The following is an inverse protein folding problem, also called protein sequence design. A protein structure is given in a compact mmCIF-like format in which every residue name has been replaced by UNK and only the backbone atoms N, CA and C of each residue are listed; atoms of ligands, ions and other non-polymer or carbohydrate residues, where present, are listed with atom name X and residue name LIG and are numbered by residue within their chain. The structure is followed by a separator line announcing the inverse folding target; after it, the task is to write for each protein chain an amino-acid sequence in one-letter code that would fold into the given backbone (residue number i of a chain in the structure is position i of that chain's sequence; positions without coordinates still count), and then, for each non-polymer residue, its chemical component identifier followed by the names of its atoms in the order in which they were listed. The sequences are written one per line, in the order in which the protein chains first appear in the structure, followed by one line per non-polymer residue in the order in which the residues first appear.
data_IF_491268758903
#
_entry.id   IF_491268758903
#
_cell.length_a   1.000
_cell.length_b   1.000
_cell.length_c   1.000
_cell.angle_alpha   90.00
_cell.angle_beta   90.00
_cell.angle_gamma   90.00
#
_symmetry.space_group_name_H-M   'P 1'
#
loop_
_entity.id
_entity.type
_entity.pdbx_description
1 polymer ?
#
# COMPACT_ATOMS: atom_id res chain seq x y z
N UNK A 1 11.59 26.69 -11.50
CA UNK A 1 12.71 26.33 -10.56
C UNK A 1 12.01 25.86 -9.28
N UNK A 2 12.24 24.72 -8.58
CA UNK A 2 11.95 24.30 -7.72
C UNK A 2 12.92 25.03 -6.56
N UNK A 3 12.40 26.25 -6.10
CA UNK A 3 13.54 27.03 -5.23
C UNK A 3 12.85 26.97 -4.17
N UNK A 4 13.19 26.86 -3.57
CA UNK A 4 13.27 27.13 -1.73
C UNK A 4 11.63 26.23 -0.98
N UNK A 5 11.83 24.64 -1.99
CA UNK A 5 11.49 23.52 -1.23
C UNK A 5 9.64 23.39 -1.77
N UNK A 6 9.36 24.54 -2.74
CA UNK A 6 8.42 24.47 -3.55
C UNK A 6 8.38 23.37 -4.89
N UNK A 7 7.85 22.33 -4.40
CA UNK A 7 7.14 21.33 -5.41
C UNK A 7 6.24 21.51 -6.23
N UNK A 8 7.21 21.09 -7.86
CA UNK A 8 6.00 21.53 -8.75
C UNK A 8 4.92 20.08 -8.77
N UNK A 9 3.55 20.18 -9.13
CA UNK A 9 2.67 19.12 -8.68
C UNK A 9 2.30 19.23 -10.12
N UNK A 10 2.10 17.77 -10.93
CA UNK A 10 1.79 17.05 -11.93
C UNK A 10 0.38 16.05 -11.85
N UNK A 11 -0.84 16.20 -12.84
CA UNK A 11 -1.58 15.40 -12.77
C UNK A 11 -1.74 14.74 -13.80
N UNK A 12 -1.18 13.18 -13.77
CA UNK A 12 -1.34 12.09 -15.42
C UNK A 12 -2.55 11.44 -15.09
N UNK A 13 -3.31 11.13 -16.22
CA UNK A 13 -4.71 10.70 -15.92
C UNK A 13 -5.49 10.64 -17.13
N UNK A 14 -6.29 9.69 -17.49
CA UNK A 14 -7.08 10.05 -19.05
C UNK A 14 -7.78 10.98 -19.55
N UNK A 15 -7.83 10.86 -20.90
CA UNK A 15 -8.26 12.22 -21.36
C UNK A 15 -9.84 12.64 -21.26
N UNK A 16 -10.47 11.33 -20.73
CA UNK A 16 -11.75 11.96 -20.12
C UNK A 16 -11.79 11.10 -18.69
N UNK A 17 -11.36 11.18 -17.71
CA UNK A 17 -11.50 11.25 -16.25
C UNK A 17 -13.11 10.09 -15.88
N UNK A 18 -13.36 9.36 -15.15
CA UNK A 18 -14.27 8.69 -14.46
C UNK A 18 -15.24 10.12 -14.06
N UNK A 19 -16.79 10.24 -14.56
CA UNK A 19 -17.41 11.01 -13.82
C UNK A 19 -17.98 11.06 -12.94
N UNK A 20 -18.24 11.69 -11.90
CA UNK A 20 -18.68 11.75 -10.65
C UNK A 20 -19.57 12.64 -10.23
N UNK A 21 -20.80 11.74 -9.00
CA UNK A 21 -21.97 12.65 -8.85
C UNK A 21 -21.89 12.82 -7.74
N UNK A 22 -21.80 14.40 -7.38
CA UNK A 22 -22.30 14.83 -5.73
C UNK A 22 -23.50 14.07 -5.00
N UNK A 23 -23.78 14.18 -3.75
CA UNK A 23 -25.00 14.06 -3.04
C UNK A 23 -25.85 14.92 -3.38
N UNK A 24 -25.06 16.51 -3.52
CA UNK A 24 -26.19 17.67 -3.92
C UNK A 24 -26.60 17.77 -5.26
N UNK A 25 -25.83 16.77 -6.06
CA UNK A 25 -26.69 16.91 -7.49
C UNK A 25 -25.44 17.26 -8.43
N UNK A 26 -24.46 18.03 -7.97
CA UNK A 26 -23.16 18.18 -8.86
C UNK A 26 -22.70 17.45 -9.33
N UNK A 27 -22.19 17.80 -10.75
CA UNK A 27 -21.49 16.67 -11.72
C UNK A 27 -19.80 17.03 -11.48
N UNK A 28 -19.03 16.38 -11.36
CA UNK A 28 -17.83 16.44 -11.35
C UNK A 28 -17.24 15.50 -12.34
N UNK A 29 -15.61 15.44 -12.29
CA UNK A 29 -14.92 14.08 -12.32
C UNK A 29 -13.57 13.72 -11.65
N UNK A 30 -13.14 12.43 -11.41
CA UNK A 30 -11.99 12.42 -10.73
C UNK A 30 -10.98 13.31 -10.82
N UNK A 31 -10.53 13.69 -12.04
CA UNK A 31 -9.59 14.55 -11.60
C UNK A 31 -10.25 15.94 -11.22
N UNK A 32 -10.97 16.93 -11.09
CA UNK A 32 -11.24 18.04 -11.17
C UNK A 32 -11.47 17.85 -8.89
N UNK A 33 -11.74 16.72 -8.48
CA UNK A 33 -11.80 16.38 -7.12
C UNK A 33 -10.00 16.14 -6.67
N UNK A 34 -9.06 15.24 -7.19
CA UNK A 34 -7.84 15.29 -7.28
C UNK A 34 -7.20 16.71 -6.99
N UNK A 35 -7.80 17.58 -8.11
CA UNK A 35 -6.79 18.82 -8.03
C UNK A 35 -7.33 19.78 -7.27
N UNK A 36 -8.83 19.41 -6.98
CA UNK A 36 -9.67 20.28 -5.44
C UNK A 36 -8.62 20.15 -3.99
N UNK A 37 -8.29 18.30 -4.15
CA UNK A 37 -8.02 18.69 -2.40
C UNK A 37 -6.43 18.17 -2.51
N UNK A 38 -5.83 18.65 -3.67
CA UNK A 38 -4.18 18.57 -3.26
C UNK A 38 -3.81 20.07 -3.08
N UNK A 39 -3.36 20.58 -2.25
CA UNK A 39 -2.56 21.95 -2.00
C UNK A 39 -1.62 21.82 -2.17
N UNK A 40 -1.00 23.31 -2.55
CA UNK A 40 0.64 23.40 -2.72
C UNK A 40 1.24 22.67 -1.98
N UNK A 41 2.56 21.92 -2.72
CA UNK A 41 3.39 21.18 -1.81
C UNK A 41 4.62 21.83 -1.78
N UNK A 42 4.77 22.67 -0.37
CA UNK A 42 5.99 23.35 0.35
C UNK A 42 6.58 22.89 1.24
N UNK A 43 7.58 21.92 0.87
CA UNK A 43 8.68 21.43 1.56
C UNK A 43 10.19 21.96 2.16
N UNK A 44 10.08 20.98 3.51
CA UNK A 44 11.28 21.76 4.01
C UNK A 44 12.60 21.90 3.50
N UNK A 45 12.88 23.21 3.17
CA UNK A 45 14.19 23.61 2.39
C UNK A 45 15.49 23.12 2.31
N UNK A 46 15.77 22.39 3.92
CA UNK A 46 16.77 21.72 4.30
C UNK A 46 17.24 20.98 3.27
N UNK A 47 15.47 19.93 3.31
CA UNK A 47 15.73 18.66 2.45
C UNK A 47 15.03 18.92 1.29
N UNK A 48 16.62 19.23 0.48
CA UNK A 48 16.02 20.13 -1.07
C UNK A 48 16.24 18.86 -2.06
N UNK A 49 16.54 17.41 -1.51
CA UNK A 49 16.66 16.74 -2.77
C UNK A 49 15.86 15.20 -2.33
N UNK A 50 15.46 14.28 -2.86
CA UNK A 50 14.42 13.01 -2.51
C UNK A 50 15.52 11.97 -1.41
N UNK A 51 16.85 11.87 -1.41
CA UNK A 51 17.95 11.61 -0.56
C UNK A 51 17.81 12.01 0.80
N UNK A 52 18.07 13.43 0.95
CA UNK A 52 17.97 14.12 2.05
C UNK A 52 16.49 14.11 2.84
N UNK A 53 15.56 13.62 1.58
CA UNK A 53 14.19 13.64 2.69
C UNK A 53 13.99 12.68 2.91
N UNK A 54 14.26 11.13 1.95
CA UNK A 54 14.43 10.06 2.58
C UNK A 54 15.24 9.40 3.81
N UNK A 55 16.41 10.03 3.88
CA UNK A 55 17.38 9.87 4.96
C UNK A 55 17.06 10.35 6.27
N UNK A 56 16.15 11.19 6.21
CA UNK A 56 15.67 12.14 7.61
C UNK A 56 14.72 11.23 7.99
N UNK A 57 14.04 10.41 7.58
CA UNK A 57 13.21 9.23 7.99
C UNK A 57 14.27 8.64 9.05
N UNK A 58 15.15 8.22 9.06
CA UNK A 58 16.14 7.57 9.82
C UNK A 58 16.25 8.90 11.33
N UNK A 59 15.83 9.92 11.45
CA UNK A 59 15.65 10.41 12.66
C UNK A 59 14.81 10.12 13.74
N UNK A 60 15.06 9.77 14.37
CA UNK A 60 13.88 9.67 15.92
C UNK A 60 12.84 10.54 16.24
N UNK A 61 12.40 10.87 15.47
CA UNK A 61 11.13 12.06 15.58
C UNK A 61 9.56 10.89 15.91
N UNK A 62 9.26 12.21 16.79
CA UNK A 62 7.71 11.30 17.31
C UNK A 62 6.56 11.61 16.05
N UNK A 63 6.19 10.48 15.47
CA UNK A 63 4.84 10.60 14.63
C UNK A 63 3.65 10.53 15.81
N UNK A 64 2.17 11.27 15.30
CA UNK A 64 1.21 11.23 16.04
C UNK A 64 0.98 9.86 16.54
N UNK A 65 0.64 9.88 17.98
CA UNK A 65 0.20 8.91 18.65
C UNK A 65 -1.18 7.71 18.10
N UNK A 66 -1.41 6.66 18.12
CA UNK A 66 -2.33 6.38 17.53
C UNK A 66 -2.29 4.80 18.45
N UNK A 67 -3.39 4.02 18.77
CA UNK A 67 -3.55 3.05 19.51
C UNK A 67 -4.18 1.90 18.96
N UNK A 68 -3.57 1.07 19.15
CA UNK A 68 -4.38 -0.15 18.63
C UNK A 68 -5.05 -1.18 19.27
N UNK A 69 -6.27 -2.05 19.06
CA UNK A 69 -6.05 -3.59 19.39
C UNK A 69 -5.74 -4.24 18.25
N UNK A 70 -5.23 -5.41 18.46
CA UNK A 70 -4.51 -6.56 16.81
C UNK A 70 -5.96 -7.39 17.48
N UNK A 71 -6.01 -8.38 16.17
CA UNK A 71 -6.85 -9.60 15.72
C UNK A 71 -5.77 -10.66 14.70
N UNK A 72 -5.84 -11.74 15.50
CA UNK A 72 -5.48 -12.57 14.74
C UNK A 72 -6.10 -13.07 13.87
N UNK A 73 -6.12 -13.51 12.56
CA UNK A 73 -7.04 -14.39 11.54
C UNK A 73 -6.38 -15.46 11.10
N UNK A 74 -6.92 -16.53 11.42
CA UNK A 74 -6.26 -17.66 10.63
C UNK A 74 -6.76 -17.53 8.89
N UNK A 75 -5.63 -17.59 7.92
CA UNK A 75 -5.99 -17.54 6.73
C UNK A 75 -7.28 -18.46 6.07
N UNK A 76 -7.67 -18.03 5.28
CA UNK A 76 -9.22 -18.89 4.73
C UNK A 76 -8.68 -19.27 3.19
N UNK A 77 -7.51 -19.13 2.51
CA UNK A 77 -7.07 -19.64 1.42
C UNK A 77 -6.11 -21.07 1.92
N UNK A 78 -6.52 -22.31 1.63
CA UNK A 78 -5.45 -23.17 1.44
C UNK A 78 -4.16 -23.30 1.18
N UNK A 79 -3.68 -22.62 -0.76
CA UNK A 79 -2.86 -22.19 -0.77
C UNK A 79 -2.15 -21.05 0.27
N UNK A 80 -2.76 -20.57 0.76
CA UNK A 80 -1.37 -19.37 1.64
C UNK A 80 -2.04 -19.35 3.13
N UNK A 81 -1.83 -20.91 4.23
CA UNK A 81 -2.26 -21.12 5.10
C UNK A 81 -1.38 -20.29 6.11
N UNK A 82 -1.77 -20.23 7.48
CA UNK A 82 -1.18 -19.55 8.56
C UNK A 82 -1.83 -18.79 8.76
N UNK A 83 -1.16 -17.78 9.34
CA UNK A 83 -1.86 -16.51 10.21
C UNK A 83 -1.54 -15.06 9.82
N UNK A 84 -2.70 -14.03 9.95
CA UNK A 84 -2.40 -12.24 9.70
C UNK A 84 -2.50 -11.89 10.87
N UNK A 85 -2.08 -10.58 10.53
CA UNK A 85 -2.97 -9.78 12.23
C UNK A 85 -3.53 -8.18 11.51
N UNK A 86 -4.76 -8.06 12.31
CA UNK A 86 -5.03 -6.99 11.69
C UNK A 86 -5.12 -5.93 12.77
N UNK A 87 -4.55 -4.81 12.66
CA UNK A 87 -4.84 -3.90 14.39
C UNK A 87 -5.87 -2.64 13.50
N UNK A 88 -6.67 -2.53 14.49
CA UNK A 88 -7.69 -1.57 14.42
C UNK A 88 -7.59 -0.58 15.77
N UNK A 89 -8.12 0.65 14.92
CA UNK A 89 -7.85 1.66 16.02
C UNK A 89 -8.64 1.80 16.38
N UNK A 90 -8.08 1.91 17.95
CA UNK A 90 -8.63 1.93 19.33
C UNK A 90 -8.54 3.45 19.68
N UNK A 91 -9.77 3.91 20.81
CA UNK A 91 -9.50 5.10 22.04
C UNK A 91 -8.18 4.46 22.50
N UNK A 92 -7.29 5.73 23.25
CA UNK A 92 -6.26 6.20 24.42
C UNK A 92 -6.68 4.62 25.40
N UNK A 93 -5.58 4.12 25.67
CA UNK A 93 -5.44 3.27 27.04
C UNK A 93 -3.99 3.28 27.44
N UNK A 94 -3.97 3.19 28.84
CA UNK A 94 -2.49 3.19 29.50
C UNK A 94 -2.38 1.38 29.22
N UNK A 95 -3.22 0.49 29.21
CA UNK A 95 -2.61 -1.00 29.18
C UNK A 95 -1.12 -1.45 28.20
N UNK A 96 -0.50 -2.30 28.12
CA UNK A 96 1.22 -2.51 27.52
C UNK A 96 1.26 -4.05 27.43
N UNK A 97 1.62 -4.39 26.13
CA UNK A 97 1.70 -5.47 25.97
C UNK A 97 3.73 -5.94 25.14
N UNK A 98 4.71 -5.95 26.12
CA UNK A 98 5.78 -6.29 25.81
C UNK A 98 6.31 -6.76 24.52
N UNK A 99 5.16 -8.05 23.78
CA UNK A 99 5.19 -8.81 22.84
C UNK A 99 4.81 -7.92 21.41
N UNK A 100 3.93 -6.97 21.57
CA UNK A 100 3.30 -5.99 20.09
C UNK A 100 4.23 -4.89 20.18
N UNK A 101 4.19 -4.15 19.33
CA UNK A 101 4.93 -2.49 19.02
C UNK A 101 3.26 -1.63 20.22
N UNK A 102 5.08 -0.47 20.69
CA UNK A 102 3.91 0.51 21.39
C UNK A 102 2.88 0.58 21.29
N UNK A 103 1.98 1.06 21.67
CA UNK A 103 0.33 1.81 21.82
C UNK A 103 -0.49 0.48 21.28
N UNK A 104 -0.20 -0.92 20.97
CA UNK A 104 -0.64 -2.11 20.93
C UNK A 104 -1.23 -2.88 21.77
N UNK A 105 -2.44 -3.23 21.97
CA UNK A 105 -2.75 -4.50 22.52
C UNK A 105 -3.58 -5.33 21.85
N UNK A 106 -3.63 -6.84 22.58
CA UNK A 106 -4.93 -7.49 21.63
C UNK A 106 -6.09 -7.16 22.20
N UNK A 107 -7.16 -7.90 20.80
CA UNK A 107 -8.59 -7.73 21.80
C UNK A 107 -8.81 -8.85 22.53
N UNK A 108 -9.52 -8.49 23.43
CA UNK A 108 -10.31 -9.94 24.18
C UNK A 108 -11.47 -10.22 22.93
N UNK A 109 -11.53 -11.64 23.41
CA UNK A 109 -12.69 -12.53 22.33
C UNK A 109 -13.58 -11.81 22.88
N UNK A 110 -14.12 -11.40 23.44
CA UNK A 110 -15.27 -10.60 23.29
C UNK A 110 -15.90 -9.45 22.63
N UNK A 111 -14.67 -8.83 22.88
CA UNK A 111 -14.51 -7.52 22.61
C UNK A 111 -14.56 -7.43 20.96
N UNK A 112 -14.03 -8.17 20.64
CA UNK A 112 -14.10 -8.21 18.68
C UNK A 112 -15.08 -8.97 18.19
N UNK A 113 -16.14 -9.79 18.67
CA UNK A 113 -17.33 -10.29 18.64
C UNK A 113 -18.18 -9.38 18.67
N UNK A 114 -18.30 -8.38 19.65
CA UNK A 114 -19.19 -7.25 19.97
C UNK A 114 -18.96 -6.30 19.25
N UNK A 115 -17.75 -5.58 18.84
CA UNK A 115 -17.27 -4.74 18.28
C UNK A 115 -18.47 -3.75 17.60
N UNK A 116 -18.57 -2.35 18.35
CA UNK A 116 -20.06 -1.84 18.31
C UNK A 116 -19.60 -0.78 17.42
N UNK A 117 -20.08 -0.69 16.26
CA UNK A 117 -20.08 0.62 15.26
C UNK A 117 -21.09 0.42 13.76
N UNK A 118 -21.11 2.08 13.89
CA UNK A 118 -22.10 2.44 13.07
C UNK A 118 -21.30 1.83 11.64
N UNK A 119 -22.81 0.97 11.01
CA UNK A 119 -22.14 0.10 9.47
C UNK A 119 -22.17 1.33 8.93
N UNK A 120 -22.49 2.37 8.53
CA UNK A 120 -22.39 3.75 7.26
C UNK A 120 -21.61 3.93 7.78
N UNK A 121 -20.90 4.25 8.81
CA UNK A 121 -19.03 5.18 9.55
C UNK A 121 -18.05 4.41 8.17
N UNK A 122 -17.27 5.34 7.53
CA UNK A 122 -16.85 5.01 6.49
C UNK A 122 -15.12 4.12 7.60
N UNK A 123 -14.54 2.82 6.73
CA UNK A 123 -13.49 2.34 7.12
C UNK A 123 -12.33 2.30 6.26
N UNK A 124 -11.31 3.11 6.42
CA UNK A 124 -10.25 2.72 6.01
C UNK A 124 -8.88 1.79 6.32
N UNK A 125 -8.82 0.67 5.16
CA UNK A 125 -8.24 -0.46 5.37
C UNK A 125 -7.07 0.10 4.40
N UNK A 126 -5.33 -0.13 5.84
CA UNK A 126 -4.13 0.04 5.29
C UNK A 126 -3.48 -0.71 5.21
N UNK A 127 -2.18 -0.67 3.94
CA UNK A 127 -0.98 -1.44 4.24
C UNK A 127 -0.01 -0.60 4.08
N UNK A 128 1.39 -1.07 5.14
CA UNK A 128 2.05 -0.69 5.54
C UNK A 128 3.56 -0.72 4.18
N UNK A 129 4.88 -0.48 4.32
CA UNK A 129 5.35 -0.74 3.30
C UNK A 129 6.47 -1.93 3.68
N UNK A 130 7.74 -2.27 2.92
CA UNK A 130 8.32 -3.38 3.60
C UNK A 130 9.25 -3.20 4.76
N UNK A 131 8.76 -4.68 5.62
CA UNK A 131 8.85 -5.06 6.78
C UNK A 131 8.39 -3.94 8.41
N UNK A 132 7.49 -3.53 7.61
CA UNK A 132 6.72 -2.40 9.04
C UNK A 132 5.67 -2.80 9.49
N UNK A 133 4.47 -2.04 9.55
CA UNK A 133 3.18 -2.17 10.28
C UNK A 133 2.54 -0.79 10.60
N UNK A 134 1.66 -1.38 11.34
CA UNK A 134 0.65 -0.38 12.07
C UNK A 134 1.47 1.35 12.68
N UNK A 135 3.07 0.45 13.23
CA UNK A 135 3.42 1.48 14.22
C UNK A 135 4.15 2.48 13.58
N UNK A 136 4.18 2.40 12.02
CA UNK A 136 4.95 3.11 11.14
C UNK A 136 4.57 4.84 11.07
N UNK A 137 5.89 5.66 11.32
CA UNK A 137 5.38 7.31 11.41
C UNK A 137 4.58 7.98 10.28
N UNK A 138 5.18 7.88 8.84
CA UNK A 138 4.76 7.96 7.98
C UNK A 138 3.19 7.45 7.84
N UNK A 139 2.78 6.31 8.12
CA UNK A 139 1.33 5.73 8.20
C UNK A 139 0.63 6.34 9.09
N UNK A 140 1.00 6.88 10.82
CA UNK A 140 0.14 7.27 10.98
C UNK A 140 -0.16 8.86 11.26
N UNK A 141 0.89 9.82 9.97
CA UNK A 141 0.68 10.94 9.90
C UNK A 141 -0.19 11.30 8.75
N UNK A 142 -0.74 9.93 8.32
CA UNK A 142 -1.45 9.93 7.23
C UNK A 142 -3.13 9.99 7.69
N UNK A 143 -2.99 8.93 8.48
CA UNK A 143 -4.40 8.55 9.60
C UNK A 143 -5.25 9.34 10.55
N UNK A 144 -3.86 9.40 10.89
CA UNK A 144 -3.82 10.59 12.29
C UNK A 144 -5.62 12.07 12.18
N UNK A 145 -5.52 12.85 10.72
CA UNK A 145 -6.45 13.32 10.80
C UNK A 145 -8.16 12.67 10.69
N UNK A 146 -7.21 11.91 9.76
CA UNK A 146 -9.33 11.02 9.66
C UNK A 146 -9.58 10.31 11.35
N UNK A 147 -8.66 10.39 11.91
CA UNK A 147 -9.33 9.58 13.64
C UNK A 147 -9.88 10.75 14.29
N UNK A 148 -8.98 11.37 14.45
CA UNK A 148 -9.45 12.61 15.14
C UNK A 148 -10.45 13.62 14.87
N UNK A 149 -10.97 13.33 13.69
CA UNK A 149 -12.22 14.02 13.05
C UNK A 149 -13.31 13.09 13.97
N UNK A 150 -13.08 12.10 14.17
CA UNK A 150 -14.00 11.17 14.93
C UNK A 150 -15.18 10.25 13.56
N UNK A 151 -14.21 10.29 12.41
CA UNK A 151 -16.01 10.04 11.50
C UNK A 151 -15.56 9.00 10.99
N UNK A 152 -14.18 8.31 10.86
CA UNK A 152 -13.84 7.29 9.94
C UNK A 152 -13.21 6.28 11.27
N UNK A 153 -13.24 5.12 10.98
CA UNK A 153 -12.96 3.61 11.08
C UNK A 153 -12.20 3.32 10.49
N UNK A 154 -10.68 2.93 10.96
CA UNK A 154 -9.52 2.75 10.79
C UNK A 154 -8.58 1.04 11.22
N UNK A 155 -8.62 0.62 10.33
CA UNK A 155 -7.62 -0.85 10.18
C UNK A 155 -6.14 -0.48 9.51
N UNK A 156 -5.15 -1.35 9.95
CA UNK A 156 -4.21 -1.58 9.08
C UNK A 156 -3.82 -3.21 9.34
N UNK A 157 -3.92 -3.81 8.02
CA UNK A 157 -3.33 -4.76 7.73
C UNK A 157 -1.87 -4.99 8.24
N UNK A 158 -1.16 -5.87 8.56
CA UNK A 158 0.25 -6.55 8.96
C UNK A 158 0.31 -7.78 8.72
N UNK A 159 0.78 -7.16 7.96
CA UNK A 159 1.79 -8.30 6.36
C UNK A 159 2.36 -9.51 7.46
N UNK A 160 2.54 -10.55 7.24
CA UNK A 160 3.16 -11.77 8.24
C UNK A 160 4.47 -11.76 8.56
N UNK A 161 4.49 -12.21 9.84
CA UNK A 161 5.84 -11.74 10.42
C UNK A 161 5.93 -10.44 10.75
N UNK A 162 5.33 -9.39 10.34
CA UNK A 162 6.15 -7.96 10.40
C UNK A 162 4.81 -7.35 11.55
N UNK A 163 5.37 -6.17 12.49
CA UNK A 163 5.15 -5.68 13.46
C UNK A 163 4.60 -6.29 14.72
N UNK A 164 5.47 -7.51 15.06
CA UNK A 164 5.66 -8.90 15.89
C UNK A 164 4.71 -9.49 16.03
N UNK A 165 4.10 -9.70 14.68
CA UNK A 165 3.04 -10.72 14.48
C UNK A 165 3.91 -12.63 14.24
N UNK A 166 3.39 -12.99 14.71
CA UNK A 166 3.89 -14.75 14.90
C UNK A 166 3.91 -14.98 12.83
N UNK A 167 4.99 -15.54 12.50
CA UNK A 167 4.91 -16.41 11.53
C UNK A 167 4.73 -17.77 11.54
N UNK A 168 3.24 -17.82 11.08
CA UNK A 168 2.67 -19.21 11.62
C UNK A 168 2.36 -20.41 10.16
N UNK A 169 3.11 -20.32 9.16
CA UNK A 169 3.14 -21.18 8.05
C UNK A 169 4.45 -21.05 6.92
N UNK A 170 4.30 -21.61 6.16
CA UNK A 170 5.79 -21.46 5.09
C UNK A 170 6.08 -20.68 4.57
N UNK A 171 4.65 -19.53 4.43
CA UNK A 171 5.03 -18.00 3.18
C UNK A 171 4.56 -16.86 3.97
N UNK A 172 5.59 -16.36 3.81
CA UNK A 172 6.16 -14.50 4.19
C UNK A 172 5.05 -14.28 3.14
N UNK A 173 4.90 -12.72 3.38
CA UNK A 173 4.49 -11.84 2.29
C UNK A 173 5.44 -11.41 1.10
N UNK A 174 5.17 -10.42 0.03
CA UNK A 174 5.94 -10.06 -0.73
C UNK A 174 4.72 -9.01 -1.57
N UNK A 175 5.41 -8.58 -2.70
CA UNK A 175 4.95 -7.43 -3.63
C UNK A 175 3.25 -8.06 -3.85
N UNK A 176 3.40 -9.31 -4.30
CA UNK A 176 2.11 -9.68 -4.86
C UNK A 176 0.93 -10.05 -3.89
N UNK A 177 1.90 -9.78 -2.21
CA UNK A 177 0.57 -10.97 -1.44
C UNK A 177 -0.65 -9.73 -1.33
N UNK A 178 -1.26 -10.07 -2.11
CA UNK A 178 -3.01 -9.65 -2.23
C UNK A 178 -4.01 -10.31 -1.36
N UNK A 179 -3.98 -11.99 -0.99
CA UNK A 179 -4.87 -12.14 0.11
C UNK A 179 -5.01 -11.98 1.35
N UNK A 180 -3.99 -11.70 2.06
CA UNK A 180 -4.39 -11.51 3.76
C UNK A 180 -5.01 -10.30 3.55
N UNK A 181 -5.15 -8.70 2.64
CA UNK A 181 -5.67 -7.74 2.32
C UNK A 181 -7.34 -8.35 1.95
N UNK A 182 -7.81 -9.14 0.95
CA UNK A 182 -8.54 -9.73 0.12
C UNK A 182 -9.60 -10.47 1.06
N UNK A 183 -8.85 -11.00 2.19
CA UNK A 183 -9.69 -11.59 3.03
C UNK A 183 -10.04 -10.67 4.24
N UNK A 184 -9.71 -9.90 4.61
CA UNK A 184 -9.84 -8.52 5.29
C UNK A 184 -10.73 -7.60 4.89
N UNK A 185 -10.92 -7.59 3.40
CA UNK A 185 -12.05 -7.11 2.68
C UNK A 185 -13.36 -7.95 3.06
N UNK A 186 -13.24 -9.18 2.96
CA UNK A 186 -14.36 -9.80 2.67
C UNK A 186 -14.83 -9.74 4.20
N UNK A 187 -14.00 -10.10 5.39
CA UNK A 187 -14.72 -10.04 6.73
C UNK A 187 -15.12 -8.44 6.86
N UNK A 188 -14.72 -7.56 6.81
CA UNK A 188 -15.31 -6.50 6.57
C UNK A 188 -16.65 -6.15 6.42
N UNK A 189 -16.50 -6.04 4.76
CA UNK A 189 -18.32 -6.58 3.92
C UNK A 189 -19.36 -7.40 4.82
N UNK A 190 -18.73 -8.75 5.01
CA UNK A 190 -19.98 -9.52 5.64
C UNK A 190 -20.23 -9.24 7.70
N UNK A 191 -18.78 -8.25 8.16
CA UNK A 191 -19.50 -7.97 9.04
C UNK A 191 -20.03 -6.47 9.18
N UNK A 192 -20.30 -5.73 8.04
CA UNK A 192 -20.28 -4.56 8.07
C UNK A 192 -21.12 -3.86 6.44
N UNK A 193 -22.31 -4.74 6.36
CA UNK A 193 -22.67 -4.84 4.62
C UNK A 193 -22.67 -3.64 4.04
N UNK A 194 -23.16 -2.31 4.64
CA UNK A 194 -23.25 -1.04 4.35
C UNK A 194 -22.21 -0.09 4.16
N UNK A 195 -20.85 -0.47 5.08
CA UNK A 195 -19.97 0.25 5.46
C UNK A 195 -18.88 0.54 3.84
N UNK A 196 -18.95 1.73 3.97
CA UNK A 196 -17.89 2.18 2.37
C UNK A 196 -16.51 2.00 3.01
N UNK A 197 -15.84 1.18 2.22
CA UNK A 197 -14.51 0.57 2.41
C UNK A 197 -13.82 1.34 1.63
N UNK A 198 -12.35 1.88 2.15
CA UNK A 198 -11.37 3.01 1.72
C UNK A 198 -9.83 2.26 1.82
N UNK A 199 -8.80 2.07 0.61
CA UNK A 199 -7.66 1.43 0.76
C UNK A 199 -7.00 2.72 0.86
N UNK A 200 -6.03 2.26 1.22
CA UNK A 200 -4.58 3.19 1.61
C UNK A 200 -3.27 2.27 1.83
N UNK A 201 -2.32 2.39 0.54
CA UNK A 201 -1.03 1.66 0.73
C UNK A 201 0.06 3.01 0.52
N UNK A 202 1.13 2.11 0.99
CA UNK A 202 2.59 3.05 0.82
C UNK A 202 3.23 2.01 0.96
N UNK A 203 4.61 2.42 -0.60
CA UNK A 203 5.60 1.89 -0.70
C UNK A 203 5.08 0.04 -1.45
N UNK A 204 5.54 -0.87 -0.77
CA UNK A 204 5.29 -2.09 -1.23
C UNK A 204 4.01 -2.64 -0.80
N UNK A 205 3.50 -1.77 0.35
CA UNK A 205 1.48 -2.52 0.54
C UNK A 205 0.95 -1.79 -0.26
N UNK A 206 1.14 -0.14 -1.12
CA UNK A 206 1.32 0.48 -2.61
C UNK A 206 1.20 -0.63 -3.94
N UNK A 207 2.01 -1.15 -3.76
CA UNK A 207 2.20 -2.43 -4.79
C UNK A 207 1.55 -3.42 -4.28
N UNK A 208 0.74 -3.78 -3.41
CA UNK A 208 0.06 -4.73 -3.00
C UNK A 208 -1.55 -4.39 -2.74
N UNK A 209 -1.80 -3.07 -2.44
CA UNK A 209 -2.81 -2.92 -3.08
C UNK A 209 -3.28 -2.40 -4.50
N UNK A 210 -2.69 -1.61 -5.10
CA UNK A 210 -2.47 -1.74 -6.72
C UNK A 210 -2.64 -2.97 -7.29
N UNK A 211 -2.10 -3.77 -6.92
CA UNK A 211 -2.29 -5.34 -7.84
C UNK A 211 -4.15 -5.89 -7.19
N UNK A 212 -4.33 -5.78 -5.83
CA UNK A 212 -5.33 -6.18 -5.39
C UNK A 212 -6.64 -5.17 -6.25
N UNK A 213 -6.77 -4.12 -6.19
CA UNK A 213 -7.51 -3.04 -6.94
C UNK A 213 -7.36 -3.22 -8.83
N UNK A 214 -6.36 -3.46 -9.47
CA UNK A 214 -6.60 -4.30 -10.66
C UNK A 214 -7.05 -5.97 -11.05
N UNK A 215 -6.63 -6.93 -9.98
CA UNK A 215 -7.37 -8.25 -9.79
C UNK A 215 -8.72 -7.96 -9.33
N UNK A 216 -9.50 -7.34 -9.10
CA UNK A 216 -10.80 -7.41 -8.12
C UNK A 216 -11.84 -6.67 -9.48
N UNK A 217 -11.16 -5.57 -10.15
CA UNK A 217 -11.30 -4.86 -11.24
C UNK A 217 -12.60 -4.56 -10.67
N UNK A 218 -13.81 -4.97 -11.57
CA UNK A 218 -14.91 -4.30 -11.30
C UNK A 218 -15.65 -4.62 -10.27
N UNK A 219 -15.18 -5.89 -9.70
CA UNK A 219 -15.95 -6.56 -8.46
C UNK A 219 -15.18 -6.00 -7.19
N UNK A 220 -14.42 -4.73 -7.23
CA UNK A 220 -13.52 -4.42 -6.28
C UNK A 220 -14.38 -3.96 -5.20
N UNK A 221 -14.87 -3.90 -4.31
CA UNK A 221 -15.61 -3.71 -3.30
C UNK A 221 -14.74 -2.55 -2.31
N UNK A 222 -14.07 -2.24 -2.76
CA UNK A 222 -13.69 -0.71 -2.07
C UNK A 222 -13.98 0.37 -2.79
N UNK A 223 -14.43 1.40 -2.19
CA UNK A 223 -15.10 2.65 -3.15
C UNK A 223 -14.53 3.58 -3.31
N UNK A 224 -12.97 3.69 -2.75
CA UNK A 224 -12.14 4.81 -3.56
C UNK A 224 -10.95 3.82 -2.69
N UNK A 225 -9.42 4.28 -3.38
CA UNK A 225 -8.23 3.83 -2.63
C UNK A 225 -6.79 5.54 -3.24
N UNK A 226 -6.39 5.09 -2.17
CA UNK A 226 -4.64 5.71 -2.30
C UNK A 226 -3.66 5.15 -2.29
N UNK A 227 -2.80 5.20 -3.12
CA UNK A 227 -1.38 4.47 -3.22
C UNK A 227 -0.37 5.73 -2.88
N UNK A 228 0.84 5.70 -2.33
CA UNK A 228 1.57 6.38 -1.64
C UNK A 228 3.09 5.92 -2.24
N UNK A 229 3.74 6.39 -2.93
CA UNK A 229 5.90 5.91 -3.45
C UNK A 229 4.94 4.61 -3.77
N UNK A 230 4.35 4.33 -4.75
CA UNK A 230 4.48 2.69 -5.39
C UNK A 230 5.80 2.42 -5.93
N UNK A 231 6.10 1.49 -5.97
CA UNK A 231 7.32 1.04 -6.72
C UNK A 231 6.32 -0.58 -7.79
N UNK A 232 5.73 0.39 -8.93
CA UNK A 232 4.72 0.11 -9.83
C UNK A 232 5.72 -0.64 -10.73
N UNK A 233 7.10 -0.54 -11.02
CA UNK A 233 7.62 -1.64 -11.92
C UNK A 233 9.23 -1.90 -10.67
N UNK A 234 8.75 -3.32 -10.03
CA UNK A 234 9.84 -3.72 -9.41
C UNK A 234 11.38 -4.00 -9.93
N UNK A 235 10.88 -4.43 -11.17
CA UNK A 235 12.51 -4.61 -11.73
C UNK A 235 12.80 -3.43 -12.44
N UNK A 236 12.68 -2.83 -12.79
CA UNK A 236 12.64 -1.63 -12.98
C UNK A 236 13.62 -0.35 -11.82
N UNK A 237 12.72 -0.88 -10.66
CA UNK A 237 13.15 0.17 -9.19
C UNK A 237 14.81 -0.82 -8.88
N UNK A 238 14.81 -2.25 -9.00
CA UNK A 238 15.39 -2.74 -8.53
C UNK A 238 17.13 -2.57 -9.27
N UNK A 239 17.06 -2.38 -10.37
CA UNK A 239 17.75 -1.93 -11.20
C UNK A 239 18.72 -0.63 -11.59
N UNK A 240 17.60 0.18 -11.01
CA UNK A 240 17.99 1.57 -10.67
C UNK A 240 18.79 1.74 -9.20
N UNK A 241 18.01 1.37 -8.42
CA UNK A 241 19.03 1.06 -7.30
C UNK A 241 19.95 0.46 -6.94
N UNK A 242 20.51 -0.70 -7.64
CA UNK A 242 21.85 -1.17 -8.16
C UNK A 242 22.77 -0.32 -8.92
N UNK A 243 22.05 0.74 -9.77
CA UNK A 243 23.23 1.65 -10.47
C UNK A 243 23.76 2.61 -9.87
N UNK A 244 23.37 3.12 -8.83
CA UNK A 244 23.95 4.40 -7.74
C UNK A 244 24.60 3.74 -7.18
N UNK A 245 25.73 4.28 -6.50
CA UNK A 245 26.54 4.16 -5.25
C UNK A 245 25.45 3.89 -4.17
N UNK A 246 24.37 5.29 -4.03
CA UNK A 246 23.65 5.40 -2.68
C UNK A 246 22.16 4.17 -2.98
N UNK A 247 22.14 3.57 -3.99
CA UNK A 247 20.76 3.22 -4.01
C UNK A 247 21.47 1.30 -3.82
N UNK A 248 22.36 1.22 -4.10
CA UNK A 248 23.03 -0.09 -3.91
C UNK A 248 23.57 -0.13 -2.41
N UNK A 249 24.58 0.78 -1.68
CA UNK A 249 25.04 0.72 -0.42
C UNK A 249 24.36 0.97 0.39
N UNK A 250 23.82 1.81 0.12
CA UNK A 250 22.54 2.70 1.26
C UNK A 250 21.31 2.02 1.23
N UNK A 251 20.43 2.35 0.21
CA UNK A 251 18.57 1.99 0.42
C UNK A 251 18.87 0.03 -0.05
N UNK A 252 19.31 -0.35 -0.43
CA UNK A 252 18.91 -2.10 -0.80
C UNK A 252 19.85 -2.64 0.31
N UNK A 253 21.00 -2.10 0.86
CA UNK A 253 21.49 -3.04 2.41
C UNK A 253 20.95 -2.76 3.33
N UNK A 254 20.15 -1.45 3.56
CA UNK A 254 19.07 -1.38 4.90
C UNK A 254 17.68 -2.25 4.73
N UNK A 255 17.34 -2.33 3.54
CA UNK A 255 16.32 -2.84 3.26
C UNK A 255 16.47 -4.45 3.39
N UNK A 256 17.31 -5.12 2.78
CA UNK A 256 18.20 -6.42 2.91
C UNK A 256 18.31 -6.84 4.28
N UNK A 257 19.07 -5.49 5.15
CA UNK A 257 19.49 -5.82 6.73
C UNK A 257 17.95 -6.55 7.38
N UNK A 258 17.22 -4.97 7.03
CA UNK A 258 15.44 -5.18 7.74
C UNK A 258 14.75 -6.55 7.42
N UNK A 259 15.05 -7.08 6.25
CA UNK A 259 14.26 -8.24 5.98
C UNK A 259 14.87 -9.59 6.44
N UNK A 260 16.13 -9.46 6.50
CA UNK A 260 17.03 -10.59 7.63
C UNK A 260 17.00 -10.16 8.69
N UNK A 261 16.67 -9.25 9.43
CA UNK A 261 15.99 -9.26 10.76
C UNK A 261 14.68 -10.06 11.14
N UNK A 262 13.96 -9.44 10.21
CA UNK A 262 12.42 -10.26 10.19
C UNK A 262 12.77 -11.64 10.11
N UNK A 263 13.75 -12.02 9.40
CA UNK A 263 13.27 -13.56 9.23
C UNK A 263 14.27 -14.20 10.32
N UNK A 264 15.21 -13.25 11.04
CA UNK A 264 15.93 -13.90 11.95
C UNK A 264 15.52 -13.67 13.26
N UNK A 265 14.04 -12.69 13.29
CA UNK A 265 13.23 -12.49 14.32
C UNK A 265 12.24 -13.92 15.21
N UNK A 266 12.23 -14.49 13.54
CA UNK A 266 11.51 -15.64 13.03
C UNK A 266 12.18 -16.93 12.90
N UNK A 267 13.23 -17.23 13.28
CA UNK A 267 14.38 -18.61 12.97
C UNK A 267 13.59 -19.67 13.17
N UNK A 268 13.29 -19.70 14.81
CA UNK A 268 12.18 -21.15 14.96
C UNK A 268 11.43 -21.60 13.78
N UNK A 269 10.52 -20.56 13.34
CA UNK A 269 9.41 -20.39 12.97
C UNK A 269 9.66 -21.12 11.56
N UNK A 270 11.15 -20.39 11.17
CA UNK A 270 11.24 -20.62 9.63
C UNK A 270 12.18 -21.80 9.47
N UNK A 271 12.51 -22.18 10.75
CA UNK A 271 13.01 -23.84 10.39
C UNK A 271 11.90 -24.95 10.57
N UNK A 272 11.16 -24.92 11.59
CA UNK A 272 9.70 -25.37 11.34
C UNK A 272 9.09 -25.63 10.11
N UNK A 273 8.63 -24.43 8.97
CA UNK A 273 7.70 -24.17 8.49
C UNK A 273 8.40 -23.87 6.62
N UNK A 274 9.52 -23.71 7.62
CA UNK A 274 10.02 -23.97 5.38
C UNK A 274 11.35 -24.82 5.53
N UNK A 275 11.92 -24.75 4.09
CA UNK A 275 13.26 -25.53 3.71
C UNK A 275 14.10 -24.53 3.41
N UNK A 276 13.64 -23.69 3.83
CA UNK A 276 14.83 -22.37 3.42
C UNK A 276 16.47 -22.48 4.17
N UNK A 277 17.42 -22.24 3.30
CA UNK A 277 19.34 -21.89 3.75
C UNK A 277 18.72 -21.08 5.13
N UNK A 278 19.02 -21.18 5.86
CA UNK A 278 19.32 -20.41 6.73
C UNK A 278 21.18 -19.92 7.02
N UNK A 279 21.67 -20.60 6.49
CA UNK A 279 23.17 -19.74 6.38
C UNK A 279 23.28 -19.21 5.04
N UNK A 280 22.62 -19.36 4.04
CA UNK A 280 22.81 -18.32 3.09
C UNK A 280 21.88 -16.94 3.82
N UNK A 281 20.85 -17.09 3.92
CA UNK A 281 19.95 -16.06 4.47
C UNK A 281 21.04 -15.19 5.89
N UNK A 282 21.81 -15.97 6.42
CA UNK A 282 22.78 -14.98 7.36
C UNK A 282 24.14 -14.08 6.55
N UNK A 283 24.32 -14.85 5.09
CA UNK A 283 24.93 -14.29 4.32
C UNK A 283 24.37 -13.10 2.92
N UNK A 284 22.62 -12.54 3.10
CA UNK A 284 22.15 -11.75 2.73
C UNK A 284 22.70 -10.56 3.33
N UNK A 285 22.95 -9.77 2.19
CA UNK A 285 23.95 -8.37 2.46
C UNK A 285 22.47 -7.49 1.88
N UNK A 286 21.69 -7.46 0.91
CA UNK A 286 21.11 -6.69 -0.24
C UNK A 286 19.78 -7.29 -0.64
N UNK A 287 18.50 -6.50 -0.60
CA UNK A 287 17.28 -7.27 -0.81
C UNK A 287 16.63 -8.05 -1.88
N UNK A 288 17.91 -7.79 -3.21
CA UNK A 288 17.50 -8.84 -4.38
C UNK A 288 18.10 -9.68 -3.61
N UNK A 289 18.79 -10.40 -2.91
CA UNK A 289 19.64 -11.82 -2.45
C UNK A 289 18.58 -12.19 -1.37
N UNK A 290 18.02 -11.20 -0.48
CA UNK A 290 16.65 -11.87 0.03
C UNK A 290 15.66 -12.51 -1.24
N UNK A 291 15.44 -11.51 -1.50
CA UNK A 291 14.62 -12.33 -2.32
C UNK A 291 14.92 -13.60 -3.22
N UNK A 292 15.98 -13.81 -4.01
CA UNK A 292 16.59 -14.78 -4.47
C UNK A 292 16.45 -16.30 -3.42
N UNK A 293 16.66 -15.65 -2.07
CA UNK A 293 16.90 -16.92 -1.14
C UNK A 293 15.55 -17.36 0.00
N UNK A 294 15.07 -15.83 0.19
CA UNK A 294 13.49 -15.82 0.22
C UNK A 294 12.29 -16.48 -0.98
N UNK A 295 12.21 -14.99 -1.31
CA UNK A 295 11.16 -15.12 -2.71
C UNK A 295 10.71 -16.10 -3.43
N UNK A 296 11.84 -16.51 -4.10
CA UNK A 296 11.94 -17.45 -5.18
C UNK A 296 11.98 -19.12 -4.78
N UNK A 297 12.19 -19.09 -3.24
CA UNK A 297 12.62 -20.35 -3.07
C UNK A 297 10.65 -20.63 -2.47
N UNK A 298 10.30 -19.86 -1.03
CA UNK A 298 9.04 -19.76 -1.16
C UNK A 298 7.80 -19.77 -2.35
N UNK A 299 8.10 -19.67 -2.75
CA UNK A 299 7.31 -19.07 -4.18
C UNK A 299 7.21 -19.58 -5.43
N UNK A 300 7.86 -20.59 -5.76
CA UNK A 300 9.16 -21.17 -6.48
C UNK A 300 9.66 -20.30 -7.81
N UNK A 301 9.80 -19.25 -7.72
CA UNK A 301 10.35 -18.08 -8.94
C UNK A 301 11.78 -18.89 -9.42
N UNK A 302 12.08 -18.74 -10.69
CA UNK A 302 13.12 -19.54 -10.90
C UNK A 302 14.36 -18.43 -11.06
N UNK A 303 13.89 -17.00 -11.04
CA UNK A 303 14.85 -15.71 -10.15
C UNK A 303 14.05 -14.61 -10.13
N UNK A 304 14.99 -14.35 -9.55
CA UNK A 304 14.15 -12.68 -8.39
C UNK A 304 13.76 -11.87 -9.83
N UNK A 305 14.02 -12.17 -10.89
CA UNK A 305 13.81 -10.62 -12.08
C UNK A 305 12.12 -12.00 -12.46
N UNK A 306 11.69 -12.77 -12.40
CA UNK A 306 10.72 -13.28 -12.78
C UNK A 306 10.16 -12.92 -11.15
N UNK A 307 9.86 -12.96 -10.15
CA UNK A 307 9.44 -12.19 -9.09
C UNK A 307 9.30 -10.92 -9.13
N UNK A 308 9.82 -10.38 -9.62
CA UNK A 308 9.70 -8.61 -9.51
C UNK A 308 8.88 -8.69 -10.78
N UNK A 309 8.80 -9.33 -12.39
CA UNK A 309 7.87 -9.24 -13.19
C UNK A 309 6.52 -9.47 -13.06
N UNK A 310 6.26 -10.60 -12.21
CA UNK A 310 5.45 -10.81 -11.65
C UNK A 310 4.44 -10.13 -11.22
N UNK A 311 5.47 -9.70 -10.07
CA UNK A 311 4.58 -8.94 -8.66
C UNK A 311 4.69 -7.24 -9.19
N UNK A 312 5.06 -6.48 -10.18
CA UNK A 312 5.01 -5.52 -10.52
C UNK A 312 3.76 -5.14 -10.98
N UNK A 313 3.33 -4.27 -10.28
CA UNK A 313 1.57 -3.09 -10.32
C UNK A 313 1.62 -2.08 -11.58
N UNK A 314 2.24 -2.43 -12.60
CA UNK A 314 2.21 -1.63 -13.85
C UNK A 314 0.85 -1.52 -14.46
N UNK A 315 1.18 -3.09 -15.01
CA UNK A 315 0.00 -3.34 -15.65
C UNK A 315 -1.39 -3.55 -14.63
N UNK A 316 -1.39 -3.68 -13.93
CA UNK A 316 -2.78 -3.87 -12.95
C UNK A 316 -3.40 -2.17 -12.57
N UNK A 317 -2.81 -1.33 -13.38
CA UNK A 317 -3.42 0.10 -12.95
C UNK A 317 -4.38 0.10 -14.48
N UNK A 318 -4.37 -0.42 -15.70
CA UNK A 318 -5.19 -0.59 -16.87
C UNK A 318 -6.34 -1.43 -16.34
N UNK A 319 -6.39 -2.30 -15.05
CA UNK A 319 -7.59 -2.96 -14.61
C UNK A 319 -8.90 -2.81 -13.55
N UNK A 320 -8.07 -1.27 -12.83
CA UNK A 320 -8.64 -0.81 -11.57
C UNK A 320 -9.66 -0.10 -12.17
N UNK A 321 -11.34 -0.43 -11.49
CA UNK A 321 -12.33 0.35 -11.72
C UNK A 321 -13.07 1.10 -10.84
N UNK A 322 -12.37 1.35 -9.82
CA UNK A 322 -12.41 2.39 -8.95
C UNK A 322 -11.79 3.56 -8.80
N UNK A 323 -12.35 5.05 -8.54
CA UNK A 323 -11.80 5.66 -8.26
C UNK A 323 -10.58 5.90 -7.47
N UNK A 324 -9.19 5.84 -7.87
CA UNK A 324 -7.70 5.79 -7.33
C UNK A 324 -7.03 6.61 -8.06
N UNK A 325 -6.25 7.18 -6.73
CA UNK A 325 -5.32 8.70 -6.70
C UNK A 325 -3.67 7.58 -6.08
N UNK A 326 -3.03 8.31 -7.10
CA UNK A 326 -1.37 7.58 -6.60
C UNK A 326 -1.16 9.08 -6.55
N UNK A 327 -0.38 9.27 -5.60
CA UNK A 327 0.79 10.18 -5.25
C UNK A 327 2.03 9.62 -5.46
N UNK A 328 2.70 10.52 -5.67
CA UNK A 328 4.30 10.01 -5.95
C UNK A 328 5.43 10.99 -6.11
N UNK A 329 6.39 10.89 -5.58
CA UNK A 329 7.59 11.78 -6.00
C UNK A 329 8.85 11.92 -6.90
N UNK A 330 8.76 12.21 -7.81
CA UNK A 330 9.85 12.12 -8.87
C UNK A 330 11.19 12.32 -8.32
N UNK A 331 11.46 12.31 -7.71
CA UNK A 331 12.71 12.43 -7.06
C UNK A 331 13.20 11.46 -5.93
N UNK A 332 11.90 10.62 -5.79
CA UNK A 332 11.84 9.47 -4.79
C UNK A 332 13.47 8.28 -5.31
N UNK A 333 14.01 8.01 -3.95
CA UNK A 333 14.99 7.68 -4.64
C UNK A 333 15.58 5.77 -4.74
N UNK A 334 13.96 5.44 -4.18
CA UNK A 334 13.72 4.26 -4.14
C UNK A 334 12.43 3.76 -5.30
N UNK A 335 11.30 4.12 -5.37
CA UNK A 335 10.68 4.31 -6.20
C UNK A 335 10.39 4.94 -7.41
N UNK A 336 11.60 4.68 -8.39
CA UNK A 336 12.34 6.00 -9.05
C UNK A 336 10.83 6.32 -10.39
N UNK A 337 11.31 7.47 -10.89
CA UNK A 337 10.62 8.52 -11.66
C UNK A 337 10.19 7.04 -13.07
N UNK A 338 11.41 6.89 -13.46
CA UNK A 338 11.85 5.58 -14.15
C UNK A 338 11.09 4.61 -14.47
N UNK A 339 10.32 3.92 -13.16
CA UNK A 339 9.34 2.93 -13.18
C UNK A 339 7.95 3.34 -13.16
N UNK A 340 7.58 4.88 -13.48
CA UNK A 340 6.09 5.09 -12.98
C UNK A 340 5.37 4.66 -14.48
N UNK A 341 3.98 3.97 -14.37
CA UNK A 341 3.39 3.45 -15.81
C UNK A 341 2.88 4.78 -16.05
N UNK A 342 3.06 5.81 -16.39
CA UNK A 342 2.47 7.21 -16.84
C UNK A 342 1.96 6.77 -18.39
N UNK A 343 1.80 6.26 -18.84
CA UNK A 343 1.12 5.56 -20.40
C UNK A 343 -0.20 5.05 -19.48
N UNK A 344 -0.13 3.95 -18.79
CA UNK A 344 -1.32 3.33 -17.92
C UNK A 344 -2.50 4.02 -17.30
N UNK A 345 -1.50 4.94 -16.52
CA UNK A 345 -2.83 6.45 -16.17
C UNK A 345 -3.28 7.13 -17.11
N UNK A 346 -2.69 7.61 -18.13
CA UNK A 346 -3.26 8.42 -19.18
C UNK A 346 -4.12 7.46 -20.19
N UNK A 347 -4.56 6.29 -19.79
CA UNK A 347 -5.58 5.51 -20.21
C UNK A 347 -6.83 5.16 -20.04
N UNK A 348 -6.90 4.72 -18.04
CA UNK A 348 -7.40 4.71 -17.10
C UNK A 348 -8.15 5.43 -16.63
N UNK A 349 -9.48 5.51 -17.01
CA UNK A 349 -10.14 7.23 -16.45
C UNK A 349 -10.83 7.07 -15.15
N UNK A 350 -10.27 5.55 -14.32
CA UNK A 350 -10.70 5.50 -12.76
C UNK A 350 -9.40 5.90 -12.13
N UNK A 351 -8.63 6.19 -12.98
CA UNK A 351 -7.37 6.56 -12.06
C UNK A 351 -6.31 8.03 -12.10
N UNK A 352 -6.20 8.55 -11.17
CA UNK A 352 -5.07 9.73 -11.18
C UNK A 352 -3.57 9.58 -10.73
N UNK A 353 -2.86 9.83 -11.38
CA UNK A 353 -1.37 9.79 -11.08
C UNK A 353 -0.91 11.57 -10.87
N UNK A 354 -0.89 11.79 -9.65
CA UNK A 354 -0.09 13.06 -8.50
C UNK A 354 1.11 13.39 -8.44
N UNK A 355 1.93 13.44 -9.39
CA UNK A 355 3.44 13.77 -8.94
C UNK A 355 3.83 14.96 -8.39
N UNK A 356 5.06 14.68 -7.47
CA UNK A 356 5.31 16.25 -6.95
C UNK A 356 7.04 15.80 -7.14
N UNK A 357 7.39 16.91 -7.62
CA UNK A 357 8.78 16.73 -7.97
C UNK A 357 10.11 16.90 -6.80
N UNK A 358 9.64 17.07 -5.46
CA UNK A 358 9.82 16.56 -4.55
C UNK A 358 9.38 16.19 -3.66
N UNK A 359 9.84 15.32 -2.95
CA UNK A 359 9.20 14.35 -1.79
C UNK A 359 9.60 13.16 -1.10
N UNK A 360 11.01 12.64 -2.03
CA UNK A 360 11.23 11.48 -1.32
C UNK A 360 10.56 10.45 -1.40
N UNK A 361 11.00 9.23 -0.58
CA UNK A 361 9.90 7.85 -0.29
C UNK A 361 9.63 7.68 0.62
N UNK A 362 8.07 7.94 0.65
CA UNK A 362 7.32 8.39 1.76
C UNK A 362 7.73 9.46 2.69
N UNK A 363 8.22 10.74 2.66
CA UNK A 363 8.15 11.77 3.40
C UNK A 363 7.70 12.45 3.04
N UNK A 364 7.74 13.86 1.86
CA UNK A 364 7.20 15.02 1.79
C UNK A 364 7.42 15.85 2.88
N UNK A 365 8.61 15.77 3.56
CA UNK A 365 8.67 16.94 5.35
C UNK A 365 8.12 17.81 4.68
N UNK A 366 7.54 18.92 5.75
CA UNK A 366 6.95 20.22 5.26
C UNK A 366 7.88 21.11 6.48
N UNK A 367 8.31 22.28 6.88
CA UNK A 367 8.54 22.61 8.22
C UNK A 367 7.62 22.56 8.79
N UNK A 368 8.44 22.07 10.01
CA UNK A 368 7.51 21.67 11.33
C UNK A 368 7.38 20.55 11.49
N UNK A 369 7.50 19.60 10.80
CA UNK A 369 8.02 17.58 11.04
C UNK A 369 6.52 17.23 10.39
N UNK A 370 5.49 18.08 9.77
CA UNK A 370 4.81 17.36 9.13
C UNK A 370 5.23 16.80 7.79
N UNK A 371 3.66 15.86 7.28
CA UNK A 371 4.15 15.62 6.23
C UNK A 371 3.05 15.73 5.46
N UNK A 372 3.75 16.56 3.90
CA UNK A 372 2.30 16.82 2.85
C UNK A 372 1.53 15.87 2.20
N UNK A 373 1.59 15.30 2.13
CA UNK A 373 0.91 13.29 1.56
C UNK A 373 -0.24 13.37 2.62
N UNK A 374 -0.17 13.99 4.03
CA UNK A 374 -1.23 13.43 4.67
C UNK A 374 -2.43 14.16 4.64
N UNK A 375 -2.41 15.19 3.85
CA UNK A 375 -3.40 16.68 3.28
C UNK A 375 -4.14 16.22 2.36
N UNK A 376 -3.53 15.91 0.91
CA UNK A 376 -4.15 15.00 -0.19
C UNK A 376 -5.12 13.89 0.21
N UNK A 377 -4.12 12.84 1.10
CA UNK A 377 -4.86 11.91 1.89
C UNK A 377 -6.50 11.99 2.33
N UNK A 378 -6.40 13.19 3.37
CA UNK A 378 -7.19 13.47 4.23
C UNK A 378 -8.26 13.61 3.37
N UNK A 379 -7.92 14.45 2.57
CA UNK A 379 -9.14 15.57 2.47
C UNK A 379 -9.84 14.98 0.68
N UNK A 380 -9.16 13.81 -0.20
CA UNK A 380 -9.72 13.29 -0.68
C UNK A 380 -10.66 12.04 -0.48
N UNK A 381 -10.14 11.42 0.63
CA UNK A 381 -10.70 10.30 1.25
C UNK A 381 -12.56 11.02 2.49
N UNK A 382 -12.32 12.15 2.85
CA UNK A 382 -13.36 13.06 3.09
C UNK A 382 -13.95 13.28 2.08
N UNK A 383 -13.74 13.93 1.04
CA UNK A 383 -14.64 14.41 -0.04
C UNK A 383 -15.30 13.08 -0.84
N UNK A 384 -14.23 12.14 -1.19
CA UNK A 384 -15.26 10.87 -1.66
C UNK A 384 -16.47 10.20 -0.53
N UNK A 385 -16.00 10.13 0.69
CA UNK A 385 -16.93 9.26 1.45
C UNK A 385 -18.20 10.44 1.92
N UNK A 386 -18.10 11.44 2.02
CA UNK A 386 -18.79 12.59 2.77
C UNK A 386 -19.73 13.58 1.40
N UNK A 387 -19.41 13.21 0.43
CA UNK A 387 -19.46 14.37 -0.68
C UNK A 387 -20.13 13.71 -1.82
N UNK A 388 -19.59 12.96 -2.72
CA UNK A 388 -19.78 11.82 -3.52
C UNK A 388 -21.25 10.69 -3.23
N UNK A 389 -21.81 10.62 -4.07
CA UNK A 389 -22.96 9.87 -4.43
C UNK A 389 -23.00 8.18 -4.36
N UNK A 390 -22.23 7.85 -3.97
CA UNK A 390 -21.49 6.02 -4.46
C UNK A 390 -23.06 5.30 -5.07
N UNK A 391 -24.13 5.66 -5.01
CA UNK A 391 -25.35 5.12 -5.84
C UNK A 391 -25.43 5.68 -7.30
N UNK A 392 -24.81 6.50 -7.66
CA UNK A 392 -24.40 7.19 -8.98
C UNK A 392 -23.07 7.08 -9.89
N UNK A 393 -22.71 5.82 -9.14
CA UNK A 393 -21.60 5.84 -9.89
C UNK A 393 -21.40 5.19 -11.67
N UNK A 394 -20.89 5.53 -12.20
CA UNK A 394 -20.93 4.86 -13.94
C UNK A 394 -20.61 3.34 -13.56
N UNK A 395 -21.83 2.98 -14.75
CA UNK A 395 -21.65 0.93 -14.25
C UNK A 395 -20.04 1.25 -15.01
N UNK A 396 -19.49 0.20 -13.81
CA UNK A 396 -17.77 -0.13 -14.04
C UNK A 396 -17.92 -1.42 -15.21
N UNK A 397 -17.22 -1.18 -16.43
CA UNK A 397 -16.87 -1.73 -16.81
C UNK A 397 -15.42 -2.55 -17.22
N UNK A 398 -15.25 -4.06 -17.51
CA UNK A 398 -14.41 -4.77 -17.93
C UNK A 398 -13.67 -4.28 -19.00
N UNK A 399 -12.04 -4.11 -19.07
CA UNK A 399 -11.16 -4.11 -19.87
C UNK A 399 -11.16 -2.46 -20.18
N UNK A 400 -9.88 -2.46 -20.95
CA UNK A 400 -9.45 -1.03 -21.96
C UNK A 400 -10.40 -1.14 -23.25
N UNK A 401 -11.29 -1.01 -24.15
CA UNK A 401 -11.85 -1.09 -25.53
C UNK A 401 -10.48 -1.09 -26.53
N UNK A 402 -10.09 -1.78 -27.79
CA UNK A 402 -8.87 -1.88 -28.08
C UNK A 402 -8.83 -1.02 -28.70
N UNK A 403 -7.59 -0.44 -29.07
CA UNK A 403 -7.21 0.89 -29.90
C UNK A 403 -7.96 1.13 -31.13
N UNK A 404 -8.30 0.18 -31.65
CA UNK A 404 -8.76 0.61 -33.18
C UNK A 404 -10.77 -0.03 -33.25
N UNK A 405 -10.69 -0.84 -31.69
CA UNK A 405 -12.46 -0.73 -31.76
C UNK A 405 -12.72 -2.08 -32.33
N UNK A 406 -11.51 -3.00 -33.00
CA UNK A 406 -12.16 -3.78 -33.64
C UNK A 406 -11.21 -5.35 -33.36
N UNK A 407 -10.44 -5.37 -32.34
CA UNK A 407 -9.77 -6.08 -31.89
C UNK A 407 -10.68 -7.38 -31.45
N UNK A 408 -10.63 -9.09 -31.66
CA UNK A 408 -10.84 -10.04 -31.33
C UNK A 408 -10.14 -10.56 -30.16
N UNK A 409 -8.70 -9.83 -30.16
CA UNK A 409 -7.73 -10.50 -29.19
C UNK A 409 -8.28 -9.12 -27.76
N UNK A 410 -8.41 -10.03 -26.96
CA UNK A 410 -8.27 -9.74 -25.22
C UNK A 410 -7.26 -9.84 -24.73
N UNK A 411 -6.45 -8.11 -23.91
CA UNK A 411 -5.84 -8.35 -23.20
C UNK A 411 -5.62 -8.31 -21.58
N UNK A 412 -5.77 -9.07 -20.95
CA UNK A 412 -5.94 -9.18 -19.09
C UNK A 412 -4.44 -8.82 -18.63
N UNK A 413 -4.88 -7.53 -18.42
CA UNK A 413 -4.30 -6.68 -17.54
C UNK A 413 -3.45 -7.01 -15.77
N UNK A 414 -4.38 -7.97 -15.48
CA UNK A 414 -4.31 -8.03 -14.24
C UNK A 414 -3.84 -9.76 -14.09
N UNK A 415 -3.65 -10.47 -15.29
CA UNK A 415 -3.95 -11.88 -15.30
C UNK A 415 -2.10 -12.32 -14.15
N UNK A 416 -3.00 -13.30 -12.83
CA UNK A 416 -1.96 -13.71 -12.41
C UNK A 416 -1.46 -14.30 -13.29
N UNK A 417 0.11 -14.41 -13.28
CA UNK A 417 1.01 -15.27 -14.17
C UNK A 417 1.61 -16.21 -14.01
N UNK A 418 1.55 -16.50 -12.17
CA UNK A 418 1.93 -17.35 -11.33
C UNK A 418 0.55 -18.40 -11.53
N UNK A 419 0.81 -19.75 -11.30
CA UNK A 419 -0.06 -20.89 -10.85
C UNK A 419 -0.24 -20.96 -9.96
N UNK A 420 -1.28 -20.78 -8.97
CA UNK A 420 -1.45 -21.33 -7.80
C UNK A 420 -1.64 -22.94 -7.27
N UNK A 421 -0.83 -24.02 -7.27
CA UNK A 421 -1.46 -25.30 -7.34
C UNK A 421 -2.24 -25.60 -5.97
N UNK A 422 -3.36 -25.29 -5.73
CA UNK A 422 -3.68 -26.09 -4.48
C UNK A 422 -3.34 -27.38 -4.24
N UNK A 423 -2.40 -27.66 -2.93
CA UNK A 423 -2.42 -29.09 -2.88
C UNK A 423 -3.16 -30.10 -3.23
N UNK A 424 -3.27 -31.21 -4.37
CA UNK A 424 -3.78 -32.07 -4.08
C UNK A 424 -3.87 -33.15 -3.24
N UNK A 425 -5.16 -33.32 -2.80
CA UNK A 425 -5.34 -34.36 -1.37
C UNK A 425 -4.42 -35.46 -1.77
#
# INVERSE_FOLDING_TARGET
MDWLGHAKINFTHAPSPVALKEKDGAQTDLLKICEKVTPPCHMNPLLFNGHLQTMWTATKQHGPPVYYRRKVFNADDKAFEGTFAVDFVAEPFEETDSTLPPRTVYFEDQEFETLASDDNKPQLVVLHGLSGGSHEIYLRHAIAPLIDSGNWEVCVVNSRGCANSKFTSGILYNARATWDFRQTIKWLRKKFPNRPLFGLGFSLGANMLTNYCGEEGVDCQLTAAIVCSNPFNLEVSNKALKRTFLGREVYQRVMGTSMKQLINGHKEEVQKHTNLDLERLQNVTYLWEFDREVQCVSWGYPTESAYYRDASSSDAVLAIRIPFLALHATDDPIAVEEAIPYEEFSKNPYTVLCTTSLGGHLCWFEPGGGRWHAKPITSFFNHMAFNVDHSKLPPKTNGLPPRNGKSEFHFNPARHRMEIKAGSE
#
